data_IF_643671029634
#
_entry.id   IF_643671029634
#
_cell.length_a   1.000
_cell.length_b   1.000
_cell.length_c   1.000
_cell.angle_alpha   90.00
_cell.angle_beta   90.00
_cell.angle_gamma   90.00
#
_symmetry.space_group_name_H-M   'P 1'
#
loop_
_entity.id
_entity.type
_entity.pdbx_description
1 polymer ?
#
# COMPACT_ATOMS: atom_id res chain seq x y z
N UNK A 1 -36.81 38.44 10.17
CA UNK A 1 -35.84 37.85 11.37
C UNK A 1 -33.82 38.06 11.13
N UNK A 2 -33.54 38.93 11.53
CA UNK A 2 -31.85 38.60 11.73
C UNK A 2 -31.30 37.68 11.13
N UNK A 3 -29.97 37.13 10.08
CA UNK A 3 -29.14 36.05 10.05
C UNK A 3 -28.53 35.75 11.42
N UNK A 4 -28.11 36.76 12.24
CA UNK A 4 -27.38 36.44 13.14
C UNK A 4 -28.72 35.95 14.65
N UNK A 5 -29.96 36.26 14.58
CA UNK A 5 -30.65 35.47 15.42
C UNK A 5 -30.70 34.01 14.46
N UNK A 6 -31.35 33.96 13.51
CA UNK A 6 -31.36 32.24 13.09
C UNK A 6 -30.09 31.68 13.08
N UNK A 7 -28.97 32.44 13.12
CA UNK A 7 -27.44 31.04 13.43
C UNK A 7 -27.80 31.08 14.63
N UNK A 8 -28.17 32.08 15.94
CA UNK A 8 -28.14 31.77 17.19
C UNK A 8 -29.14 30.42 17.21
N UNK A 9 -29.73 30.63 16.97
CA UNK A 9 -31.45 29.19 17.20
C UNK A 9 -30.84 28.03 16.58
N UNK A 10 -30.83 27.96 15.06
CA UNK A 10 -29.48 26.63 14.88
C UNK A 10 -28.75 26.08 15.73
N UNK A 11 -27.62 27.35 16.23
CA UNK A 11 -26.46 26.75 17.21
C UNK A 11 -27.47 26.20 18.36
N UNK A 12 -28.45 27.00 19.05
CA UNK A 12 -28.98 26.12 20.28
C UNK A 12 -29.45 25.04 20.36
N UNK A 13 -30.53 24.85 19.01
CA UNK A 13 -30.83 23.44 18.71
C UNK A 13 -29.72 22.53 18.35
N UNK A 14 -28.34 22.65 18.26
CA UNK A 14 -27.28 21.71 18.26
C UNK A 14 -27.05 21.75 17.17
N UNK A 15 -27.13 22.16 16.18
CA UNK A 15 -27.22 21.69 14.44
C UNK A 15 -25.41 22.81 14.64
N UNK A 16 -24.74 21.93 14.06
CA UNK A 16 -23.13 22.42 13.47
C UNK A 16 -22.73 22.33 12.27
N UNK A 17 -21.98 23.01 11.51
CA UNK A 17 -21.31 22.80 9.96
C UNK A 17 -19.98 21.76 10.56
N UNK A 18 -20.40 20.44 9.81
CA UNK A 18 -19.75 19.56 9.24
C UNK A 18 -18.99 19.28 8.42
N UNK A 19 -17.87 18.98 8.12
CA UNK A 19 -16.86 18.62 6.86
C UNK A 19 -17.57 17.55 6.61
N UNK A 20 -17.83 17.20 5.78
CA UNK A 20 -18.77 15.45 4.97
C UNK A 20 -17.21 14.58 5.59
N UNK A 21 -17.61 13.48 5.86
CA UNK A 21 -16.30 12.11 6.32
C UNK A 21 -16.11 11.62 5.51
N UNK A 22 -15.12 11.48 5.03
CA UNK A 22 -14.96 10.36 3.57
C UNK A 22 -15.15 8.84 4.21
N UNK A 23 -15.86 8.10 4.51
CA UNK A 23 -15.75 6.38 4.70
C UNK A 23 -14.96 6.14 3.26
N UNK A 24 -13.90 4.94 4.13
CA UNK A 24 -13.32 4.37 2.90
C UNK A 24 -14.06 3.12 2.35
N UNK A 25 -14.66 2.71 0.95
CA UNK A 25 -15.78 2.15 0.98
C UNK A 25 -14.97 0.99 0.00
N UNK A 26 -15.17 -0.08 -0.64
CA UNK A 26 -15.04 -1.08 -1.84
C UNK A 26 -16.25 -1.19 -2.81
N UNK A 27 -15.68 -0.97 -3.96
CA UNK A 27 -17.04 -1.64 -4.81
C UNK A 27 -17.05 -2.74 -5.30
N UNK A 28 -16.05 -3.80 -4.36
CA UNK A 28 -15.93 -5.15 -5.07
C UNK A 28 -17.54 -5.91 -4.67
N UNK A 29 -18.37 -6.36 -5.26
CA UNK A 29 -19.44 -7.78 -4.46
C UNK A 29 -18.67 -8.76 -4.19
N UNK A 30 -17.50 -9.08 -4.42
CA UNK A 30 -17.13 -10.57 -3.16
C UNK A 30 -15.92 -9.75 -1.85
N UNK A 31 -15.95 -8.41 -1.53
CA UNK A 31 -15.62 -8.05 -0.46
C UNK A 31 -15.05 -8.87 0.74
N UNK A 32 -16.31 -8.87 1.16
CA UNK A 32 -16.63 -9.81 2.81
C UNK A 32 -16.20 -11.20 2.57
N UNK A 33 -16.28 -11.76 1.27
CA UNK A 33 -15.37 -13.38 1.02
C UNK A 33 -13.97 -13.14 0.75
N UNK A 34 -13.80 -12.19 0.38
CA UNK A 34 -12.13 -11.92 0.09
C UNK A 34 -11.05 -11.62 1.42
N UNK A 35 -11.97 -10.52 1.99
CA UNK A 35 -11.41 -10.20 3.38
C UNK A 35 -11.89 -11.35 4.43
N UNK A 36 -12.42 -11.73 4.44
CA UNK A 36 -12.70 -13.50 5.20
C UNK A 36 -11.51 -14.51 5.08
N UNK A 37 -11.48 -14.46 3.81
CA UNK A 37 -10.20 -16.26 3.21
C UNK A 37 -9.39 -15.07 3.51
N UNK A 38 -8.62 -13.60 3.18
CA UNK A 38 -7.18 -12.95 3.62
C UNK A 38 -7.55 -13.57 5.43
N UNK A 39 -8.23 -13.09 6.50
CA UNK A 39 -8.19 -13.17 8.02
C UNK A 39 -8.42 -14.57 7.93
N UNK A 40 -8.92 -15.45 7.36
CA UNK A 40 -8.52 -17.04 7.64
C UNK A 40 -7.04 -17.86 7.67
N UNK A 41 -6.46 -16.82 6.73
CA UNK A 41 -4.74 -17.08 6.29
C UNK A 41 -4.24 -16.52 7.31
N UNK A 42 -4.36 -15.74 7.66
CA UNK A 42 -3.71 -14.49 8.44
C UNK A 42 -3.91 -15.30 10.11
N UNK A 43 -4.77 -15.87 10.08
CA UNK A 43 -5.15 -16.18 11.74
C UNK A 43 -4.53 -17.83 11.85
N UNK A 44 -4.36 -18.54 10.54
CA UNK A 44 -3.49 -19.89 10.42
C UNK A 44 -2.48 -20.35 9.78
N UNK A 45 -1.80 -19.14 9.72
CA UNK A 45 -0.67 -18.81 8.94
C UNK A 45 0.41 -19.57 9.68
N UNK A 46 1.41 -20.74 9.63
CA UNK A 46 2.27 -21.08 9.61
C UNK A 46 3.73 -20.50 10.18
N UNK A 47 4.85 -21.52 10.94
CA UNK A 47 6.04 -20.83 10.97
C UNK A 47 6.56 -21.22 9.55
N UNK A 48 6.34 -21.97 8.48
CA UNK A 48 6.51 -22.58 7.50
C UNK A 48 6.19 -21.91 6.00
N UNK A 49 5.57 -20.71 6.80
CA UNK A 49 4.41 -20.00 5.62
C UNK A 49 4.41 -18.46 5.81
N UNK A 50 4.98 -18.53 4.62
CA UNK A 50 4.92 -16.56 4.70
C UNK A 50 3.73 -15.66 3.66
N UNK A 51 2.85 -14.71 4.35
CA UNK A 51 2.28 -13.62 3.89
C UNK A 51 2.80 -12.34 3.26
N UNK A 52 2.56 -12.00 2.01
CA UNK A 52 3.15 -10.66 1.26
C UNK A 52 2.53 -9.98 1.14
N UNK A 53 2.72 -8.67 1.40
CA UNK A 53 1.36 -7.38 0.66
C UNK A 53 2.38 -6.91 -0.39
N UNK A 54 1.93 -6.58 -1.54
CA UNK A 54 2.70 -5.86 -2.74
C UNK A 54 2.12 -5.19 -3.65
N UNK A 55 3.21 -4.16 -3.94
CA UNK A 55 2.58 -2.79 -5.01
C UNK A 55 3.67 -2.30 -5.48
N UNK A 56 3.66 -1.79 -6.34
CA UNK A 56 5.03 -0.39 -6.84
C UNK A 56 4.38 1.00 -5.79
N UNK A 57 5.58 1.44 -5.92
CA UNK A 57 5.62 3.36 -5.15
C UNK A 57 6.12 3.58 -6.65
N UNK A 58 5.84 4.52 -6.77
CA UNK A 58 6.15 5.38 -8.25
C UNK A 58 4.93 5.37 -9.77
N UNK A 59 5.45 5.68 -10.94
CA UNK A 59 6.29 6.38 -11.37
C UNK A 59 6.82 7.49 -10.66
N UNK A 60 7.53 7.67 -9.92
CA UNK A 60 8.09 8.97 -9.17
C UNK A 60 9.17 10.05 -10.09
N UNK A 61 9.12 11.21 -10.42
CA UNK A 61 10.27 11.46 -11.02
C UNK A 61 11.48 12.74 -9.86
N UNK A 62 12.39 12.51 -10.04
CA UNK A 62 14.00 12.49 -9.10
C UNK A 62 14.16 14.50 -9.57
N UNK A 63 13.57 15.08 -8.58
CA UNK A 63 13.56 16.50 -8.47
C UNK A 63 13.47 17.11 -7.31
N UNK A 64 13.81 18.08 -6.95
CA UNK A 64 13.91 18.85 -5.36
C UNK A 64 12.41 18.58 -5.39
N UNK A 65 12.19 17.83 -3.72
CA UNK A 65 10.76 17.55 -3.25
C UNK A 65 10.07 18.35 -2.15
N UNK A 66 9.27 18.80 -2.37
CA UNK A 66 8.42 19.88 -1.08
C UNK A 66 8.24 18.64 0.31
N UNK A 67 8.42 19.32 1.08
CA UNK A 67 7.35 18.57 2.45
C UNK A 67 7.31 19.50 3.67
N UNK A 68 7.35 19.03 4.94
CA UNK A 68 6.95 20.32 5.62
C UNK A 68 8.38 20.34 6.52
N UNK A 69 8.47 21.42 6.53
CA UNK A 69 9.31 22.21 7.47
C UNK A 69 9.48 23.03 8.34
N UNK A 70 10.14 22.82 9.49
CA UNK A 70 10.31 24.01 10.22
C UNK A 70 10.94 25.32 9.66
N UNK A 71 10.19 26.37 9.94
CA UNK A 71 11.08 27.52 9.33
C UNK A 71 10.94 28.77 10.45
N UNK A 72 11.69 29.89 10.32
CA UNK A 72 11.80 30.69 11.38
C UNK A 72 10.70 31.85 11.58
N UNK A 73 10.15 32.70 12.21
CA UNK A 73 9.13 33.66 11.88
C UNK A 73 9.63 34.78 10.68
N UNK A 74 8.88 34.82 9.94
CA UNK A 74 8.90 35.75 8.81
C UNK A 74 9.67 35.14 7.47
N UNK A 75 10.00 33.55 7.72
CA UNK A 75 10.82 32.58 6.82
C UNK A 75 9.17 31.95 5.94
N UNK A 76 9.99 31.39 4.61
CA UNK A 76 9.28 31.02 3.71
C UNK A 76 9.73 29.68 3.31
N UNK A 77 9.37 28.65 3.82
CA UNK A 77 9.98 27.19 2.41
C UNK A 77 9.28 27.50 1.20
N UNK A 78 10.18 27.24 0.10
CA UNK A 78 9.66 27.51 -1.37
C UNK A 78 10.70 26.27 -1.82
N UNK A 79 9.93 25.75 -3.09
CA UNK A 79 11.19 25.38 -4.14
C UNK A 79 10.16 25.49 -5.58
N UNK A 80 11.16 25.12 -6.13
CA UNK A 80 10.62 25.67 -7.77
C UNK A 80 9.59 25.04 -8.59
N UNK A 81 8.26 25.35 -8.87
CA UNK A 81 7.18 25.16 -9.60
C UNK A 81 7.64 24.06 -10.50
N UNK A 82 8.55 24.76 -11.88
CA UNK A 82 9.43 24.04 -12.79
C UNK A 82 10.67 23.58 -12.48
N UNK A 83 11.06 22.31 -13.15
CA UNK A 83 12.14 21.41 -12.59
C UNK A 83 12.46 20.50 -13.57
N UNK A 84 13.56 20.35 -13.94
CA UNK A 84 13.98 19.22 -14.88
C UNK A 84 13.99 17.53 -14.14
N UNK A 85 13.30 17.01 -14.51
CA UNK A 85 13.55 15.99 -13.50
C UNK A 85 15.49 15.02 -14.05
N UNK A 86 15.34 14.49 -13.17
CA UNK A 86 17.08 13.70 -13.22
C UNK A 86 16.74 12.12 -13.23
N UNK A 87 15.56 12.09 -13.35
CA UNK A 87 15.55 10.62 -14.04
C UNK A 87 13.75 10.03 -13.14
N UNK A 88 13.56 8.83 -13.07
CA UNK A 88 12.17 8.58 -12.97
C UNK A 88 12.31 7.18 -11.94
N UNK A 89 12.04 6.88 -11.00
CA UNK A 89 11.79 5.60 -10.81
C UNK A 89 10.61 5.26 -10.07
N UNK A 90 10.26 3.52 -10.16
CA UNK A 90 9.42 2.79 -9.79
C UNK A 90 10.18 1.96 -9.05
N UNK A 91 9.59 1.28 -7.53
CA UNK A 91 9.92 0.54 -6.41
C UNK A 91 9.11 -0.22 -6.14
N UNK A 92 9.10 -1.80 -7.02
CA UNK A 92 8.39 -2.94 -6.57
C UNK A 92 8.52 -3.11 -5.81
N UNK A 93 7.69 -3.60 -4.64
CA UNK A 93 8.56 -4.05 -3.24
C UNK A 93 7.25 -4.62 -2.64
N UNK A 94 7.43 -6.02 -1.59
CA UNK A 94 6.78 -7.13 -0.86
C UNK A 94 6.93 -6.71 0.60
N UNK A 95 6.05 -6.53 1.02
CA UNK A 95 6.26 -6.84 2.46
C UNK A 95 5.96 -7.96 3.18
N UNK A 96 6.74 -8.93 3.83
CA UNK A 96 6.70 -9.90 4.76
C UNK A 96 6.11 -9.47 5.90
N UNK A 97 4.89 -10.23 6.26
CA UNK A 97 3.78 -9.25 7.26
C UNK A 97 4.14 -9.86 8.58
N UNK A 98 4.69 -11.16 8.78
CA UNK A 98 5.19 -11.68 9.71
C UNK A 98 6.56 -11.33 10.66
N UNK A 99 7.01 -11.08 9.71
CA UNK A 99 8.56 -10.31 10.11
C UNK A 99 8.62 -9.01 9.99
N UNK A 100 7.72 -8.20 9.34
CA UNK A 100 7.51 -7.11 8.86
C UNK A 100 8.95 -6.48 7.85
N UNK A 101 9.28 -7.96 6.84
CA UNK A 101 10.84 -7.66 6.08
C UNK A 101 10.18 -7.12 4.54
N UNK A 102 10.73 -6.53 4.37
CA UNK A 102 10.66 -5.87 2.49
C UNK A 102 11.64 -6.12 1.89
N UNK A 103 11.49 -6.95 1.01
CA UNK A 103 12.40 -7.78 -0.43
C UNK A 103 11.53 -6.08 -1.66
N UNK A 104 12.44 -5.88 -2.18
CA UNK A 104 12.37 -5.06 -3.22
C UNK A 104 12.97 -5.00 -4.26
N UNK A 105 12.92 -4.48 -5.52
CA UNK A 105 13.41 -3.70 -6.72
C UNK A 105 12.60 -2.62 -7.21
N UNK A 106 13.80 -2.25 -8.52
CA UNK A 106 13.68 -1.31 -9.35
C UNK A 106 12.89 -1.60 -10.40
N UNK A 107 11.45 -1.14 -11.27
CA UNK A 107 10.66 -1.61 -11.81
C UNK A 107 11.12 -0.15 -13.05
N UNK A 108 11.13 -0.58 -14.58
CA UNK A 108 11.21 0.25 -15.88
C UNK A 108 9.37 0.30 -15.97
N UNK A 109 8.59 -0.45 -15.32
CA UNK A 109 7.72 -0.37 -15.83
C UNK A 109 6.05 -1.08 -14.62
N UNK A 110 5.01 -0.77 -14.24
CA UNK A 110 4.17 -1.39 -13.81
C UNK A 110 3.28 -2.28 -14.63
N UNK A 111 3.75 -3.77 -14.77
CA UNK A 111 3.27 -4.78 -15.70
C UNK A 111 3.68 -6.14 -14.83
N UNK A 112 2.44 -6.88 -15.74
CA UNK A 112 2.63 -8.41 -15.41
C UNK A 112 3.92 -8.98 -15.45
N UNK A 113 5.18 -8.78 -16.30
CA UNK A 113 6.33 -9.02 -16.29
C UNK A 113 7.15 -8.59 -14.72
N UNK A 114 6.89 -8.14 -14.06
CA UNK A 114 7.85 -7.21 -12.87
C UNK A 114 7.16 -7.95 -12.05
N UNK A 115 5.64 -8.31 -11.86
CA UNK A 115 5.07 -9.16 -11.12
C UNK A 115 5.54 -10.44 -11.32
N UNK A 116 5.65 -11.12 -12.11
CA UNK A 116 5.68 -12.72 -12.54
C UNK A 116 7.52 -12.49 -11.60
N UNK A 117 8.41 -11.51 -12.07
CA UNK A 117 9.53 -11.32 -11.26
C UNK A 117 9.79 -10.86 -10.10
N UNK A 118 8.42 -10.12 -9.12
CA UNK A 118 8.51 -10.25 -7.85
C UNK A 118 8.39 -11.70 -7.29
N UNK A 119 7.39 -12.29 -8.07
CA UNK A 119 6.64 -13.79 -7.46
C UNK A 119 8.08 -14.87 -7.37
N UNK A 120 8.82 -14.80 -8.36
CA UNK A 120 9.86 -15.56 -8.69
C UNK A 120 11.21 -15.36 -7.69
N UNK A 121 11.51 -14.10 -7.63
CA UNK A 121 12.54 -13.52 -6.52
C UNK A 121 11.70 -13.78 -5.14
N UNK A 122 10.82 -14.11 -4.39
CA UNK A 122 10.12 -13.97 -3.16
C UNK A 122 9.89 -15.61 -3.25
N UNK A 123 9.84 -16.62 -4.48
CA UNK A 123 9.89 -17.99 -4.29
C UNK A 123 11.66 -18.47 -4.31
N UNK A 124 12.30 -17.60 -4.59
CA UNK A 124 13.77 -18.32 -4.54
C UNK A 124 14.38 -17.65 -3.24
N UNK A 125 13.97 -16.83 -2.53
CA UNK A 125 14.33 -16.05 -1.30
C UNK A 125 13.55 -16.76 -0.22
N UNK A 126 12.55 -17.69 -0.19
CA UNK A 126 11.67 -18.46 0.68
C UNK A 126 11.94 -19.73 0.52
N UNK A 127 12.69 -20.14 -0.25
CA UNK A 127 12.65 -21.35 -0.61
C UNK A 127 12.85 -22.84 0.34
N UNK A 128 13.00 -22.45 1.45
CA UNK A 128 12.63 -23.33 2.98
C UNK A 128 11.33 -23.46 3.67
N UNK A 129 10.54 -22.14 2.86
CA UNK A 129 9.03 -22.31 3.11
C UNK A 129 8.09 -23.55 2.39
N UNK A 130 7.46 -23.69 2.87
CA UNK A 130 6.17 -24.29 2.29
C UNK A 130 5.33 -23.78 1.80
N UNK A 131 4.96 -22.68 1.83
CA UNK A 131 3.89 -21.80 1.07
C UNK A 131 4.27 -20.17 1.07
N UNK A 132 3.58 -19.75 0.06
CA UNK A 132 3.71 -18.19 0.30
C UNK A 132 2.23 -17.87 -0.51
N UNK A 133 1.86 -16.69 0.47
CA UNK A 133 0.90 -16.29 -0.04
C UNK A 133 0.73 -15.11 -0.57
N UNK A 134 0.41 -14.25 -1.45
CA UNK A 134 0.82 -13.01 -2.40
C UNK A 134 -0.44 -12.08 -2.09
N UNK A 135 -0.34 -11.13 -2.04
CA UNK A 135 -1.48 -10.13 -2.05
C UNK A 135 -1.47 -9.14 -2.51
N UNK A 136 -2.25 -7.97 -3.48
CA UNK A 136 -2.24 -7.42 -4.06
C UNK A 136 -3.51 -6.81 -4.05
N UNK A 137 -3.34 -5.26 -4.69
CA UNK A 137 -5.24 -4.46 -5.09
C UNK A 137 -5.08 -5.33 -6.69
N UNK A 138 -6.34 -4.82 -6.83
CA UNK A 138 -7.04 -5.20 -8.40
C UNK A 138 -6.42 -4.63 -9.46
N UNK A 139 -5.00 -4.13 -9.80
CA UNK A 139 -4.69 -3.54 -10.88
C UNK A 139 -4.70 -4.75 -11.95
N UNK A 140 -5.16 -4.43 -13.45
CA UNK A 140 -4.81 -5.42 -14.23
C UNK A 140 -3.83 -5.82 -14.56
N UNK A 141 -2.68 -5.87 -14.48
CA UNK A 141 -1.28 -6.75 -14.27
C UNK A 141 -1.26 -7.59 -12.90
N UNK A 142 -1.94 -7.47 -12.09
CA UNK A 142 -1.76 -8.33 -11.13
C UNK A 142 -3.14 -9.55 -11.35
N UNK A 143 -3.69 -8.89 -11.89
CA UNK A 143 -4.95 -10.04 -12.11
C UNK A 143 -4.94 -10.81 -13.66
N UNK A 144 -3.53 -10.61 -14.41
CA UNK A 144 -3.43 -10.98 -16.21
C UNK A 144 -3.41 -12.66 -15.71
N UNK A 145 -3.76 -12.99 -17.37
CA UNK A 145 -4.13 -14.63 -17.03
C UNK A 145 -2.64 -14.88 -17.21
N UNK A 146 -1.65 -14.39 -17.68
CA UNK A 146 -0.08 -14.94 -18.23
C UNK A 146 0.28 -15.06 -16.60
N UNK A 147 0.02 -13.79 -15.74
CA UNK A 147 0.63 -14.38 -13.78
C UNK A 147 -0.13 -15.43 -13.65
N UNK A 148 -1.26 -15.71 -13.88
CA UNK A 148 -2.01 -16.65 -13.08
C UNK A 148 -1.12 -18.31 -13.88
N UNK A 149 -1.11 -17.95 -15.31
CA UNK A 149 -0.50 -19.21 -15.86
C UNK A 149 1.07 -19.79 -15.39
N UNK A 150 1.74 -18.43 -15.37
CA UNK A 150 2.88 -18.83 -14.47
C UNK A 150 3.08 -19.37 -13.18
N UNK A 151 1.74 -18.56 -12.21
CA UNK A 151 2.02 -18.90 -11.00
C UNK A 151 1.48 -20.78 -10.81
N UNK A 152 0.54 -21.60 -11.92
CA UNK A 152 0.48 -22.74 -12.07
C UNK A 152 1.05 -23.32 -12.60
N UNK A 153 1.90 -23.06 -13.25
CA UNK A 153 3.40 -23.78 -13.92
C UNK A 153 4.53 -23.90 -12.80
N UNK A 154 4.50 -22.69 -11.91
CA UNK A 154 5.54 -22.38 -10.83
C UNK A 154 5.70 -23.90 -10.04
N UNK A 155 3.66 -23.73 -9.41
CA UNK A 155 3.08 -24.86 -8.13
C UNK A 155 2.98 -26.22 -9.39
N UNK A 156 3.63 -26.98 -10.61
CA UNK A 156 3.39 -27.80 -11.54
C UNK A 156 4.90 -28.31 -11.31
N UNK A 157 5.22 -27.54 -11.02
CA UNK A 157 6.79 -28.00 -11.25
C UNK A 157 7.46 -28.85 -9.41
N UNK A 158 6.96 -29.97 -9.83
CA UNK A 158 6.66 -30.42 -8.52
C UNK A 158 8.47 -31.01 -8.09
N UNK A 159 9.17 -30.56 -8.95
CA UNK A 159 10.60 -30.52 -8.00
C UNK A 159 10.15 -30.15 -6.49
N UNK A 160 10.61 -31.05 -5.41
CA UNK A 160 10.21 -30.52 -3.92
C UNK A 160 10.75 -29.36 -3.57
N UNK A 161 11.79 -28.73 -4.02
CA UNK A 161 12.61 -27.73 -3.49
C UNK A 161 12.40 -25.86 -3.23
N UNK A 162 11.01 -25.77 -3.89
CA UNK A 162 10.26 -24.64 -3.82
C UNK A 162 8.75 -24.75 -3.13
N UNK A 163 8.48 -23.18 -2.51
CA UNK A 163 7.11 -23.18 -1.64
C UNK A 163 6.03 -23.16 -2.97
N UNK A 164 5.56 -23.48 -2.68
CA UNK A 164 3.74 -23.50 -3.04
C UNK A 164 3.33 -21.59 -3.29
N UNK A 165 3.00 -21.19 -4.38
CA UNK A 165 2.73 -19.94 -4.71
C UNK A 165 1.00 -19.91 -4.64
N UNK A 166 0.00 -19.07 -3.61
CA UNK A 166 -1.11 -18.96 -3.52
C UNK A 166 -1.18 -17.60 -3.72
N UNK A 167 -2.35 -16.95 -4.39
CA UNK A 167 -2.77 -15.52 -4.60
C UNK A 167 -4.11 -15.64 -3.34
N UNK A 168 -4.07 -14.44 -2.99
CA UNK A 168 -4.95 -13.21 -2.13
C UNK A 168 -4.91 -12.36 -2.23
N UNK A 169 -5.63 -12.03 -3.46
CA UNK A 169 -5.93 -10.72 -4.02
C UNK A 169 -6.65 -9.56 -2.78
N UNK A 170 -6.49 -8.21 -2.64
CA UNK A 170 -7.58 -7.32 -2.28
C UNK A 170 -8.68 -7.33 -2.68
N UNK A 171 -9.75 -6.76 -2.07
CA UNK A 171 -10.85 -6.59 -2.88
C UNK A 171 -10.82 -5.69 -3.87
N UNK A 172 -11.53 -5.05 -4.95
CA UNK A 172 -11.55 -3.95 -5.93
C UNK A 172 -11.72 -2.86 -5.06
N UNK A 173 -11.03 -1.44 -5.29
CA UNK A 173 -11.34 -0.48 -4.82
C UNK A 173 -11.00 -0.26 -3.09
N UNK A 174 -10.28 -1.60 -2.40
CA UNK A 174 -9.63 -1.49 -1.43
C UNK A 174 -8.16 -1.46 -1.16
N UNK A 175 -7.86 -0.33 -1.72
CA UNK A 175 -6.13 -0.23 -1.68
C UNK A 175 -5.61 0.38 -0.32
N UNK A 176 -6.69 0.58 0.46
CA UNK A 176 -6.47 1.33 1.86
C UNK A 176 -6.60 -0.21 2.64
N UNK A 177 -6.38 -0.96 2.24
CA UNK A 177 -6.06 -2.76 2.95
C UNK A 177 -4.46 -3.20 2.57
N UNK A 178 -4.01 -2.34 1.43
CA UNK A 178 -2.95 -2.77 1.15
C UNK A 178 -1.68 -2.34 2.03
N UNK A 179 -1.25 -3.05 2.94
CA UNK A 179 -0.25 -2.97 4.37
C UNK A 179 0.95 -1.82 3.48
N UNK A 180 1.28 -2.30 2.42
CA UNK A 180 3.19 -2.09 2.22
C UNK A 180 2.54 -0.77 1.98
N UNK A 181 1.55 0.15 1.75
CA UNK A 181 1.30 1.55 1.29
C UNK A 181 1.60 2.18 2.34
N UNK A 182 1.70 1.54 3.83
CA UNK A 182 1.79 2.49 4.59
C UNK A 182 3.65 2.31 5.02
N UNK A 183 4.14 1.50 4.48
CA UNK A 183 6.05 1.05 4.50
C UNK A 183 6.23 2.55 3.42
N UNK A 184 5.69 2.54 2.17
CA UNK A 184 5.98 3.35 1.43
C UNK A 184 5.94 4.82 1.74
N UNK A 185 4.26 5.31 2.51
CA UNK A 185 4.58 6.12 2.91
C UNK A 185 5.43 6.54 4.39
N UNK A 186 5.64 5.81 4.86
CA UNK A 186 7.00 6.01 5.66
C UNK A 186 8.60 6.44 4.90
N UNK A 187 8.98 5.31 4.11
CA UNK A 187 10.06 5.69 3.37
C UNK A 187 9.86 6.95 2.35
N UNK A 188 8.45 7.54 2.06
CA UNK A 188 8.48 8.81 1.61
C UNK A 188 8.33 10.39 2.09
N UNK A 189 8.25 9.71 4.07
CA UNK A 189 8.16 11.05 4.96
C UNK A 189 9.97 11.07 5.26
N UNK A 190 11.01 10.03 5.23
CA UNK A 190 12.12 9.40 5.38
C UNK A 190 12.97 10.19 4.68
N UNK A 191 12.82 9.86 3.89
CA UNK A 191 14.07 10.03 2.57
C UNK A 191 13.44 10.51 1.19
N UNK A 192 12.04 10.42 0.97
CA UNK A 192 11.86 11.57 -0.32
C UNK A 192 10.84 12.96 0.21
N UNK A 193 10.24 13.11 1.01
CA UNK A 193 9.63 14.35 1.03
C UNK A 193 11.25 15.45 1.45
N UNK A 194 11.37 16.71 0.73
CA UNK A 194 12.22 17.58 1.44
C UNK A 194 13.78 17.34 0.44
N UNK A 195 13.83 15.96 -0.38
CA UNK A 195 14.55 15.52 -0.60
C UNK A 195 15.25 16.25 -1.89
N UNK A 196 16.58 16.51 -2.05
CA UNK A 196 17.28 17.08 -3.61
C UNK A 196 18.57 16.20 -4.01
N UNK A 197 17.67 14.91 -4.99
CA UNK A 197 19.06 13.58 -5.03
C UNK A 197 19.26 14.45 -6.73
N UNK A 198 20.45 14.59 -6.35
CA UNK A 198 21.74 15.15 -7.51
C UNK A 198 21.29 13.91 -8.63
N UNK A 199 21.32 12.61 -8.35
CA UNK A 199 20.89 11.72 -9.13
C UNK A 199 19.81 10.40 -9.38
N UNK A 200 19.36 9.59 -10.10
CA UNK A 200 18.00 8.71 -9.77
C UNK A 200 18.99 7.60 -8.90
N UNK A 201 20.43 7.04 -9.15
CA UNK A 201 21.26 6.43 -8.53
C UNK A 201 21.39 6.88 -7.36
N UNK A 202 21.69 8.28 -6.49
CA UNK A 202 22.03 8.97 -5.74
C UNK A 202 20.45 8.34 -4.59
N UNK A 203 19.25 8.28 -5.41
CA UNK A 203 17.95 8.07 -4.88
C UNK A 203 18.00 6.45 -4.28
N UNK A 204 17.80 5.95 -5.34
CA UNK A 204 18.49 4.47 -5.34
C UNK A 204 19.54 3.99 -4.28
N UNK A 205 20.20 4.60 -3.93
CA UNK A 205 20.66 4.15 -2.80
C UNK A 205 20.05 4.91 -1.29
N UNK A 206 19.54 5.75 -1.30
CA UNK A 206 18.70 6.22 -0.39
C UNK A 206 17.68 5.36 -0.25
N UNK A 207 16.61 4.91 -0.90
CA UNK A 207 15.80 3.82 -1.21
C UNK A 207 16.59 2.41 -0.45
N UNK A 208 17.81 1.60 -0.81
CA UNK A 208 17.92 0.49 -0.72
C UNK A 208 18.49 0.82 0.97
N UNK A 209 18.89 2.06 1.38
CA UNK A 209 19.27 2.30 3.07
C UNK A 209 18.29 1.74 3.94
N UNK A 210 17.90 3.02 3.05
CA UNK A 210 16.22 2.66 4.53
C UNK A 210 15.28 1.50 4.39
N UNK A 211 15.61 0.54 3.55
CA UNK A 211 14.74 -0.38 3.62
C UNK A 211 15.95 -1.71 4.23
N UNK A 212 17.24 -1.35 3.77
CA UNK A 212 18.14 -2.16 5.11
C UNK A 212 18.12 -2.06 6.47
N UNK A 213 18.50 -0.45 6.51
CA UNK A 213 17.65 -0.45 8.09
C UNK A 213 16.24 -0.95 8.67
N UNK A 214 15.66 -0.51 8.04
CA UNK A 214 14.10 -0.99 8.09
C UNK A 214 14.49 -2.44 8.36
N UNK A 215 14.83 -3.49 7.59
CA UNK A 215 14.71 -4.84 7.78
C UNK A 215 15.36 -4.98 9.38
N UNK A 216 16.64 -4.82 9.45
CA UNK A 216 17.34 -4.74 10.76
C UNK A 216 16.98 -4.50 11.38
N UNK A 217 16.32 -3.75 11.68
CA UNK A 217 15.81 -2.92 13.09
C UNK A 217 14.49 -4.24 13.64
N UNK A 218 14.01 -4.41 12.30
CA UNK A 218 12.62 -5.64 12.37
C UNK A 218 13.06 -6.55 13.10
N UNK A 219 14.38 -7.08 12.41
CA UNK A 219 15.15 -8.52 13.05
C UNK A 219 15.27 -8.76 14.27
N UNK A 220 15.52 -7.66 14.81
CA UNK A 220 16.22 -7.10 16.10
C UNK A 220 15.01 -6.95 16.98
N UNK A 221 14.02 -6.31 16.54
CA UNK A 221 12.45 -6.61 17.18
C UNK A 221 11.74 -6.65 16.22
N UNK A 222 11.56 -7.98 16.39
CA UNK A 222 10.39 -8.26 15.47
C UNK A 222 8.89 -8.34 16.09
N UNK A 223 8.04 -7.91 14.90
CA UNK A 223 6.75 -7.10 15.17
C UNK A 223 5.87 -7.49 13.95
N UNK A 224 5.12 -8.21 14.20
CA UNK A 224 3.94 -8.27 12.89
C UNK A 224 3.11 -6.99 12.17
N UNK A 225 3.21 -6.83 10.92
CA UNK A 225 2.74 -5.77 10.07
C UNK A 225 1.49 -5.73 10.20
N UNK A 226 1.05 -4.42 10.41
CA UNK A 226 -1.30 -4.38 9.69
C UNK A 226 -1.77 -4.72 10.86
N UNK A 227 -0.88 -5.00 12.59
CA UNK A 227 -2.08 -5.04 13.32
C UNK A 227 -3.31 -4.22 13.51
N UNK A 228 -2.67 -2.63 12.97
CA UNK A 228 -3.89 -1.69 13.11
C UNK A 228 -5.02 -1.60 12.14
N UNK A 229 -4.56 -2.22 10.58
CA UNK A 229 -5.92 -2.25 9.89
C UNK A 229 -6.62 -3.34 9.66
N UNK A 230 -5.97 -4.73 10.22
CA UNK A 230 -6.77 -5.77 10.37
C UNK A 230 -7.82 -6.04 11.59
N UNK A 231 -7.04 -5.12 12.61
CA UNK A 231 -8.20 -4.84 14.09
C UNK A 231 -8.89 -3.89 13.81
N UNK A 232 -9.09 -2.57 13.08
CA UNK A 232 -9.89 -1.68 12.84
C UNK A 232 -10.89 -2.00 11.81
N UNK A 233 -10.94 -3.00 11.66
CA UNK A 233 -11.90 -3.28 10.26
C UNK A 233 -13.35 -3.38 11.10
N UNK A 234 -13.93 -1.78 11.21
CA UNK A 234 -14.84 -1.76 11.69
C UNK A 234 -15.93 -2.29 10.03
N UNK A 235 -16.61 -2.96 10.56
CA UNK A 235 -17.74 -3.31 9.34
C UNK A 235 -17.86 -3.17 8.55
N UNK A 236 -17.68 -4.32 7.79
CA UNK A 236 -18.00 -4.26 6.08
C UNK A 236 -18.76 -3.00 5.66
N UNK A 237 -18.12 -1.91 4.83
CA UNK A 237 -18.80 -1.05 4.80
C UNK A 237 -19.81 -1.70 3.30
N UNK A 238 -20.80 -2.06 4.06
CA UNK A 238 -21.84 -2.68 2.85
C UNK A 238 -22.32 -1.58 2.22
N UNK A 239 -21.86 -1.37 0.75
CA UNK A 239 -22.58 -0.64 -0.42
C UNK A 239 -23.62 -0.11 -0.41
N UNK A 240 -24.12 0.25 0.07
CA UNK A 240 -25.86 0.80 -0.07
C UNK A 240 -26.03 1.87 -1.08
N UNK A 241 -27.09 1.44 -2.09
CA UNK A 241 -27.68 2.63 -3.02
C UNK A 241 -27.14 3.98 -1.99
N UNK A 242 -27.85 4.33 -0.98
CA UNK A 242 -27.52 5.38 -0.16
C UNK A 242 -26.11 5.91 0.05
N UNK A 243 -24.96 5.05 0.12
CA UNK A 243 -23.51 5.06 0.05
C UNK A 243 -23.13 6.23 -1.10
N UNK A 244 -23.68 5.50 -2.32
CA UNK A 244 -23.18 6.12 -3.52
C UNK A 244 -24.25 7.48 -4.07
N UNK A 245 -24.80 8.15 -3.18
CA UNK A 245 -24.64 9.72 -3.07
C UNK A 245 -24.85 10.30 -3.92
N UNK A 246 -25.65 10.25 -5.05
CA UNK A 246 -26.24 11.89 -5.19
C UNK A 246 -27.73 11.55 -4.45
N UNK A 247 -28.16 11.83 -3.38
CA UNK A 247 -28.80 12.05 -2.18
C UNK A 247 -29.62 12.87 -3.54
N UNK A 248 -30.66 12.37 -3.67
CA UNK A 248 -31.65 13.24 -4.43
C UNK A 248 -32.37 14.69 -3.87
N UNK A 249 -32.46 14.41 -2.45
CA UNK A 249 -32.64 15.81 -1.83
C UNK A 249 -31.88 17.09 -1.79
N UNK A 250 -30.63 16.59 -2.68
CA UNK A 250 -29.65 17.84 -3.28
C UNK A 250 -29.43 18.43 -4.21
N UNK A 251 -30.39 18.06 -5.22
CA UNK A 251 -30.20 18.33 -6.51
C UNK A 251 -31.39 19.70 -6.20
#
# INVERSE_FOLDING_TARGET
MSQARIRRVIKSAGFKWRKAKIVLTSTDPDYTKKIGAIKKILATLKNDEAFFSIDEYGPFAIKKKGGRKRVGPGEYYAIPQWQKSKGWLIVTAALEISNNRVTHFYSRKKNTEEMIRMADLLRSEYRSYKRLYLSWDAASWHISKQLKGHLEKLNGDRGNAFPVVKTAPLPASAQFLNIIESVFSGMARAIIHNSDYPSAEAAVNAIDRYFQERNAHFAIQPSRAGRRIWRLERAACEFSESNNCKDPSYR
#
